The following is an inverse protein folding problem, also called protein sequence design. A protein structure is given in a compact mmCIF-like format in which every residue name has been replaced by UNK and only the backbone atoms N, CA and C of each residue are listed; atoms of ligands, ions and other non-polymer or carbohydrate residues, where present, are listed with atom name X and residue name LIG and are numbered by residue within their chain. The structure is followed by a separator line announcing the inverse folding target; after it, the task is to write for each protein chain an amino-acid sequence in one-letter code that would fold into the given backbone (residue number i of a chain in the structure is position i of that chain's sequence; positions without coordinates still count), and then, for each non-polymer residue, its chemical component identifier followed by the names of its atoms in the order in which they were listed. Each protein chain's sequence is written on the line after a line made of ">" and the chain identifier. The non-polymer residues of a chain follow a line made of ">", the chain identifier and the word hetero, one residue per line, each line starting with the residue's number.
data_IF_263346527659
#
_entry.id   IF_263346527659
#
_cell.length_a   1.000
_cell.length_b   1.000
_cell.length_c   1.000
_cell.angle_alpha   90.00
_cell.angle_beta   90.00
_cell.angle_gamma   90.00
#
_symmetry.space_group_name_H-M   'P 1'
#
loop_
_entity.id
_entity.type
_entity.pdbx_description
1 polymer ?
#
# COMPACT_ATOMS: atom_id res chain seq x y z
N UNK A 1 4.01 -6.88 16.80
CA UNK A 1 3.08 -7.53 15.95
C UNK A 1 3.50 -8.82 16.40
N UNK A 2 4.59 -9.66 15.43
CA UNK A 2 5.28 -11.01 15.67
C UNK A 2 5.34 -11.59 17.07
N UNK A 3 5.75 -10.65 18.11
CA UNK A 3 5.59 -10.91 19.35
C UNK A 3 4.20 -11.08 20.12
N UNK A 4 3.22 -10.58 19.38
CA UNK A 4 2.07 -10.99 20.01
C UNK A 4 1.03 -12.20 19.51
N UNK A 5 1.45 -12.81 18.46
CA UNK A 5 1.07 -13.64 17.85
C UNK A 5 2.01 -14.75 17.51
N UNK A 6 2.95 -15.38 18.56
CA UNK A 6 4.13 -16.18 18.40
C UNK A 6 4.10 -17.47 17.72
N UNK A 7 2.36 -18.12 16.78
CA UNK A 7 2.08 -19.42 16.26
C UNK A 7 1.80 -18.74 14.89
N UNK A 8 2.05 -17.31 14.45
CA UNK A 8 1.84 -17.09 13.55
C UNK A 8 2.58 -17.19 12.25
N UNK A 9 2.11 -17.34 11.21
CA UNK A 9 3.82 -17.19 9.87
C UNK A 9 3.20 -16.35 9.19
N UNK A 10 4.79 -15.88 8.78
CA UNK A 10 4.41 -14.30 8.42
C UNK A 10 4.32 -14.70 7.20
N UNK A 11 3.41 -14.35 6.08
CA UNK A 11 3.37 -14.37 4.40
C UNK A 11 4.35 -13.82 3.94
N UNK A 12 4.76 -14.89 3.00
CA UNK A 12 6.24 -14.17 1.92
C UNK A 12 5.57 -13.11 1.32
N UNK A 13 4.80 -13.46 0.67
CA UNK A 13 4.11 -12.13 -0.78
C UNK A 13 2.94 -11.92 -0.20
N UNK A 14 2.75 -10.63 -0.47
CA UNK A 14 1.48 -9.05 -0.29
C UNK A 14 -0.08 -9.84 -1.24
N UNK A 15 0.42 -10.72 -2.31
CA UNK A 15 -0.90 -11.64 -2.72
C UNK A 15 -2.15 -11.53 -2.03
N UNK A 16 -3.31 -11.51 -2.72
CA UNK A 16 -4.10 -11.79 -1.58
C UNK A 16 -4.21 -13.55 -1.69
N UNK A 17 -4.52 -14.06 -0.41
CA UNK A 17 -4.52 -15.15 0.44
C UNK A 17 -5.48 -16.16 -0.51
N UNK A 18 -5.31 -17.15 -1.05
CA UNK A 18 -6.02 -18.15 -1.93
C UNK A 18 -7.26 -18.59 -0.57
N UNK A 19 -7.77 -19.37 -1.49
CA UNK A 19 -9.14 -20.42 -0.38
C UNK A 19 -8.28 -21.23 0.38
N UNK A 20 -7.30 -21.62 0.04
CA UNK A 20 -6.31 -22.67 0.74
C UNK A 20 -6.06 -22.07 2.15
N UNK A 21 -5.52 -20.91 1.89
CA UNK A 21 -4.85 -20.20 2.87
C UNK A 21 -6.07 -20.12 4.12
N UNK A 22 -7.26 -19.07 3.61
CA UNK A 22 -7.90 -18.93 4.30
C UNK A 22 -8.64 -20.15 4.86
N UNK A 23 -8.88 -21.27 4.63
CA UNK A 23 -9.35 -22.25 5.08
C UNK A 23 -8.75 -22.84 6.17
N UNK A 24 -7.35 -22.59 6.15
CA UNK A 24 -5.87 -23.10 7.29
C UNK A 24 -6.32 -22.98 8.47
N UNK A 25 -6.01 -23.72 9.27
CA UNK A 25 -6.32 -23.77 10.79
C UNK A 25 -5.01 -23.21 11.18
N UNK A 26 -4.03 -23.21 10.55
CA UNK A 26 -2.94 -22.04 10.66
C UNK A 26 -3.37 -20.65 10.75
N UNK A 27 -2.50 -19.78 11.40
CA UNK A 27 -2.38 -18.82 11.34
C UNK A 27 -1.40 -18.09 10.75
N UNK A 28 -2.08 -17.07 9.75
CA UNK A 28 -1.30 -16.31 8.74
C UNK A 28 -1.46 -14.89 8.96
N UNK A 29 -0.06 -13.99 9.23
CA UNK A 29 0.45 -12.63 8.97
C UNK A 29 0.51 -12.23 7.62
N UNK A 30 -0.36 -11.66 7.05
CA UNK A 30 0.57 -10.52 5.95
C UNK A 30 0.83 -9.22 6.21
N UNK A 31 1.95 -9.01 6.07
CA UNK A 31 2.22 -7.25 6.88
C UNK A 31 3.51 -6.68 4.97
N UNK A 32 2.60 -5.54 5.04
CA UNK A 32 3.48 -4.72 3.73
C UNK A 32 3.30 -3.08 4.10
N UNK A 33 4.25 -2.91 3.81
CA UNK A 33 4.11 -1.03 3.94
C UNK A 33 3.36 -0.61 2.54
N UNK A 34 2.51 0.54 3.20
CA UNK A 34 1.83 1.15 2.09
C UNK A 34 1.90 2.74 2.20
N UNK A 35 1.63 3.57 1.16
CA UNK A 35 1.76 4.98 0.98
C UNK A 35 0.79 5.93 1.30
N UNK A 36 0.11 6.27 2.37
CA UNK A 36 -0.60 7.51 2.30
C UNK A 36 -1.45 8.51 1.08
N UNK A 37 -2.32 8.26 1.16
CA UNK A 37 -3.08 9.33 0.00
C UNK A 37 -4.02 10.16 0.74
N UNK A 38 -3.53 11.78 0.61
CA UNK A 38 -3.96 12.90 1.01
C UNK A 38 -4.87 12.97 0.12
N UNK A 39 -6.04 12.94 0.99
CA UNK A 39 -7.97 13.82 0.63
C UNK A 39 -7.08 15.69 0.00
N UNK A 40 -6.34 15.85 0.54
CA UNK A 40 -6.08 17.65 0.58
C UNK A 40 -6.17 17.63 -1.01
N UNK A 41 -6.67 18.25 -2.10
CA UNK A 41 -6.81 18.90 -2.57
C UNK A 41 -6.27 20.46 -2.67
N UNK A 42 -5.13 20.91 -3.28
CA UNK A 42 -4.36 22.25 -3.57
C UNK A 42 -5.57 23.25 -4.37
N UNK A 43 -6.39 24.13 -2.80
CA UNK A 43 -7.44 24.56 -3.39
C UNK A 43 -6.79 26.03 -2.55
N UNK A 44 -6.96 27.03 -3.84
CA UNK A 44 -7.16 28.42 -2.80
C UNK A 44 -6.65 28.74 -2.14
N UNK A 45 -7.22 28.34 -1.35
CA UNK A 45 -7.02 28.88 0.18
C UNK A 45 -6.17 28.24 1.10
N UNK A 46 -5.60 27.30 0.71
CA UNK A 46 -4.25 26.17 0.91
C UNK A 46 -3.22 26.86 0.85
N UNK A 47 -3.21 27.78 -0.16
CA UNK A 47 -1.77 29.10 -0.69
C UNK A 47 -1.20 29.16 -0.03
N UNK A 48 -2.08 30.11 0.93
CA UNK A 48 -1.35 31.12 2.53
C UNK A 48 -0.85 30.00 3.46
N UNK A 49 -1.09 28.39 3.09
CA UNK A 49 -1.07 28.13 3.97
C UNK A 49 0.89 27.12 3.96
N UNK A 50 1.79 27.34 4.81
CA UNK A 50 3.57 27.22 4.87
C UNK A 50 3.33 25.54 4.56
N UNK A 51 3.99 25.19 3.56
CA UNK A 51 4.94 24.11 2.68
C UNK A 51 4.64 23.17 4.08
N UNK A 52 5.49 22.99 5.06
CA UNK A 52 5.53 22.24 6.37
C UNK A 52 4.40 21.79 6.63
N UNK A 53 3.41 22.41 7.01
CA UNK A 53 2.08 22.16 7.32
C UNK A 53 1.60 21.50 6.20
N UNK A 54 1.28 21.82 4.96
CA UNK A 54 0.86 21.08 4.12
C UNK A 54 1.39 19.96 4.09
N UNK A 55 2.68 19.40 4.07
CA UNK A 55 3.13 18.45 4.37
C UNK A 55 2.84 17.11 4.98
N UNK A 56 2.99 18.27 6.25
CA UNK A 56 2.11 17.00 7.79
C UNK A 56 0.95 16.75 7.37
N UNK A 57 0.21 17.15 6.70
CA UNK A 57 -1.06 16.64 6.87
C UNK A 57 -1.24 16.10 5.40
N UNK A 58 -0.46 15.86 4.30
CA UNK A 58 -0.40 14.42 3.59
C UNK A 58 -0.16 13.47 3.55
N UNK A 59 0.39 12.85 4.90
CA UNK A 59 0.75 11.77 5.79
C UNK A 59 -0.01 11.73 6.39
N UNK A 60 -0.93 12.44 7.53
CA UNK A 60 -1.43 12.47 9.05
C UNK A 60 -2.79 12.46 8.57
N UNK A 61 -3.52 11.84 9.49
CA UNK A 61 -5.28 11.79 9.33
C UNK A 61 -5.69 11.75 7.72
N UNK A 62 -5.27 10.65 7.60
CA UNK A 62 -5.69 10.05 6.29
C UNK A 62 -6.46 8.72 6.12
N UNK A 63 -7.26 8.42 5.62
CA UNK A 63 -8.32 7.31 5.19
C UNK A 63 -7.71 6.67 4.37
N UNK A 64 -7.07 7.16 3.00
CA UNK A 64 -7.24 6.22 1.99
C UNK A 64 -5.20 5.77 2.10
N UNK A 65 -4.84 4.65 1.37
CA UNK A 65 -3.73 4.20 1.20
C UNK A 65 -3.87 3.64 0.10
N UNK A 66 -2.55 3.30 -0.67
CA UNK A 66 -1.56 2.71 -1.99
C UNK A 66 -0.74 1.51 -1.33
N UNK A 67 -1.31 0.30 -2.19
CA UNK A 67 -0.52 -0.57 -2.09
C UNK A 67 0.36 -1.09 -3.59
N UNK A 68 1.38 -0.31 -3.97
CA UNK A 68 1.98 -0.53 -5.44
C UNK A 68 3.19 -1.79 -5.68
N UNK A 69 1.96 -2.88 -6.31
CA UNK A 69 3.13 -3.90 -6.65
C UNK A 69 4.06 -3.73 -8.56
N UNK A 70 5.17 -3.45 -8.55
CA UNK A 70 5.12 -3.38 -10.53
C UNK A 70 5.21 -5.16 -10.61
N UNK A 71 4.94 -5.37 -11.62
CA UNK A 71 5.16 -6.61 -12.53
C UNK A 71 5.37 -6.12 -13.85
N UNK A 72 5.56 -6.86 -14.49
CA UNK A 72 6.10 -7.09 -16.43
C UNK A 72 5.05 -7.43 -16.89
N UNK A 73 4.02 -6.77 -17.91
CA UNK A 73 3.60 -7.45 -19.06
C UNK A 73 3.60 -7.62 -20.32
N UNK A 74 4.06 -8.90 -20.55
CA UNK A 74 5.03 -9.07 -21.50
C UNK A 74 6.65 -9.76 -21.28
N UNK A 75 7.20 -10.00 -22.19
CA UNK A 75 8.84 -10.13 -22.06
C UNK A 75 9.55 -8.91 -21.62
N UNK A 76 10.42 -9.24 -20.52
CA UNK A 76 11.14 -8.16 -20.17
C UNK A 76 12.29 -7.59 -21.15
N UNK A 77 11.88 -6.18 -21.76
CA UNK A 77 13.26 -5.19 -22.07
C UNK A 77 14.21 -5.30 -21.10
N UNK A 78 15.27 -5.79 -21.57
CA UNK A 78 16.78 -5.28 -20.87
C UNK A 78 17.04 -3.75 -21.15
N UNK A 79 16.82 -3.57 -22.01
CA UNK A 79 17.63 -1.98 -22.89
C UNK A 79 16.54 -1.19 -22.09
N UNK A 80 15.16 -1.23 -21.88
CA UNK A 80 14.12 -0.69 -21.51
C UNK A 80 13.32 -1.33 -20.66
N UNK A 81 13.33 -1.21 -19.46
CA UNK A 81 12.48 -2.54 -18.66
C UNK A 81 11.46 -1.52 -18.44
N UNK A 82 10.79 -0.07 -18.36
CA UNK A 82 9.81 0.58 -17.96
C UNK A 82 9.20 0.37 -19.36
N UNK A 83 9.48 0.03 -20.17
CA UNK A 83 8.57 -0.45 -21.46
C UNK A 83 7.67 -1.45 -21.06
N UNK A 84 7.91 -2.73 -20.20
CA UNK A 84 6.66 -3.82 -19.90
C UNK A 84 6.74 -3.51 -18.46
N UNK A 85 6.99 -2.49 -17.96
CA UNK A 85 7.16 -2.39 -16.40
C UNK A 85 5.00 -1.90 -16.28
N UNK A 86 4.53 -2.52 -15.87
CA UNK A 86 3.37 -1.61 -15.04
C UNK A 86 3.14 -1.78 -13.09
N UNK A 87 2.26 -1.45 -12.83
CA UNK A 87 1.61 -1.10 -11.77
C UNK A 87 0.50 -1.65 -11.51
N UNK A 88 0.22 -2.73 -10.48
CA UNK A 88 -1.16 -3.00 -9.36
C UNK A 88 -1.05 -2.35 -8.57
N UNK A 89 -1.74 -1.12 -8.54
CA UNK A 89 -2.45 -0.69 -7.26
C UNK A 89 -3.33 -1.24 -6.31
N UNK A 90 -3.43 -1.77 -5.13
CA UNK A 90 -5.00 -1.45 -4.37
C UNK A 90 -4.53 -0.52 -3.61
N UNK A 91 -6.47 0.09 -3.50
CA UNK A 91 -6.14 0.94 -2.37
C UNK A 91 -6.73 0.77 -1.28
N UNK A 92 -6.62 0.67 -0.17
CA UNK A 92 -7.47 0.67 1.17
C UNK A 92 -7.79 1.84 1.69
N UNK A 93 -8.91 1.55 2.16
CA UNK A 93 -9.90 2.47 2.47
C UNK A 93 -10.38 2.32 4.37
N UNK A 94 -9.82 3.18 5.44
CA UNK A 94 -9.78 3.25 6.12
C UNK A 94 -11.32 3.43 6.82
N UNK A 95 -12.00 2.91 7.33
CA UNK A 95 -13.66 3.34 8.13
C UNK A 95 -13.21 4.96 9.06
N UNK A 96 -12.05 4.86 9.71
CA UNK A 96 -11.78 5.91 10.13
C UNK A 96 -9.93 6.36 10.03
N UNK A 97 -9.78 7.55 10.26
CA UNK A 97 -8.10 8.31 10.58
C UNK A 97 -8.05 7.57 11.34
#
# INVERSE_FOLDING_TARGET
>A
MLGEFPQAIAMQHPNQPDDSLLQSDAQYLQIYAVTPVSDITDVPQLERVPERIKSFYRINNVTRFHYDRPFHKGPKDRENEFRSLWIERTTLILSRP
#
